data_IF_435630053874
#
_entry.id   IF_435630053874
#
_cell.length_a   1.000
_cell.length_b   1.000
_cell.length_c   1.000
_cell.angle_alpha   90.00
_cell.angle_beta   90.00
_cell.angle_gamma   90.00
#
_symmetry.space_group_name_H-M   'P 1'
#
loop_
_entity.id
_entity.type
_entity.pdbx_description
1 polymer ?
#
# COMPACT_ATOMS: atom_id res chain seq x y z
N UNK A 1 12.41 -14.44 7.85
CA UNK A 1 12.77 -12.98 7.75
C UNK A 1 11.59 -11.70 6.90
N UNK A 2 11.47 -10.75 7.80
CA UNK A 2 11.58 -9.85 7.05
C UNK A 2 12.43 -9.24 5.51
N UNK A 3 11.63 -8.67 4.78
CA UNK A 3 12.70 -8.66 4.04
C UNK A 3 13.51 -7.57 3.89
N UNK A 4 14.41 -6.93 3.33
CA UNK A 4 15.28 -5.81 3.40
C UNK A 4 13.94 -4.64 2.65
N UNK A 5 13.50 -4.73 2.17
CA UNK A 5 12.87 -3.63 1.47
C UNK A 5 11.16 -2.46 2.48
N UNK A 6 11.18 -3.82 3.55
CA UNK A 6 9.97 -4.11 4.39
C UNK A 6 10.50 -3.46 5.46
N UNK A 7 11.63 -3.56 5.76
CA UNK A 7 12.42 -2.97 6.83
C UNK A 7 12.67 -1.16 6.68
N UNK A 8 13.53 -0.68 5.73
CA UNK A 8 13.43 0.18 4.88
C UNK A 8 12.06 1.44 4.76
N UNK A 9 11.23 0.51 4.68
CA UNK A 9 9.70 1.13 5.00
C UNK A 9 9.53 1.65 6.27
N UNK A 10 9.58 1.07 7.14
CA UNK A 10 9.85 1.04 9.02
C UNK A 10 10.27 2.23 9.19
N UNK A 11 11.34 2.75 8.17
CA UNK A 11 12.41 3.84 8.98
C UNK A 11 12.18 4.93 7.96
N UNK A 12 10.96 4.80 7.46
CA UNK A 12 10.71 6.22 6.45
C UNK A 12 9.87 7.02 7.71
N UNK A 13 9.88 7.93 7.10
CA UNK A 13 8.70 9.30 8.28
C UNK A 13 7.32 9.30 7.36
N UNK A 14 6.07 9.55 8.01
CA UNK A 14 5.00 9.20 7.91
C UNK A 14 4.83 9.75 6.60
N UNK A 15 5.29 11.53 6.41
CA UNK A 15 4.80 12.61 4.87
C UNK A 15 5.79 11.70 4.05
N UNK A 16 6.79 10.97 4.08
CA UNK A 16 7.44 10.51 2.96
C UNK A 16 6.97 9.27 2.54
N UNK A 17 5.96 8.49 3.18
CA UNK A 17 5.50 7.08 2.67
C UNK A 17 4.25 7.78 2.37
N UNK A 18 3.35 9.01 2.36
CA UNK A 18 2.81 8.97 1.59
C UNK A 18 3.12 10.21 0.27
N UNK A 19 4.15 11.10 -0.02
CA UNK A 19 4.85 11.07 -0.97
C UNK A 19 5.05 10.24 -1.87
N UNK A 20 5.63 8.96 -1.55
CA UNK A 20 6.71 8.21 -2.04
C UNK A 20 5.09 7.55 -2.92
N UNK A 21 4.07 6.71 -2.01
CA UNK A 21 2.68 6.06 -2.50
C UNK A 21 2.21 7.17 -3.35
N UNK A 22 2.04 8.34 -3.52
CA UNK A 22 1.45 9.65 -4.65
C UNK A 22 1.91 9.36 -5.58
N UNK A 23 3.65 9.14 -5.87
CA UNK A 23 3.95 9.13 -7.01
C UNK A 23 4.64 7.66 -7.58
N UNK A 24 4.19 6.42 -6.52
CA UNK A 24 4.43 4.94 -7.23
C UNK A 24 2.93 5.15 -7.84
N UNK A 25 2.03 5.66 -7.48
CA UNK A 25 0.49 5.25 -7.90
C UNK A 25 0.15 6.38 -9.23
N UNK A 26 0.88 7.42 -9.66
CA UNK A 26 1.27 8.63 -10.71
C UNK A 26 1.95 7.40 -11.45
N UNK A 27 2.86 7.30 -11.44
CA UNK A 27 4.09 6.06 -12.61
C UNK A 27 3.12 4.80 -13.09
N UNK A 28 2.74 3.71 -11.66
CA UNK A 28 1.90 2.65 -12.03
C UNK A 28 0.47 2.99 -13.25
N UNK A 29 -0.09 4.84 -13.01
CA UNK A 29 -1.40 4.91 -14.11
C UNK A 29 -0.45 4.80 -15.39
N UNK A 30 0.80 6.01 -15.73
CA UNK A 30 1.33 5.86 -17.17
C UNK A 30 1.76 4.83 -17.30
N UNK A 31 2.81 3.75 -16.59
CA UNK A 31 3.44 2.34 -17.45
C UNK A 31 1.84 1.58 -17.59
N UNK A 32 0.73 1.53 -17.17
CA UNK A 32 -0.34 0.92 -17.06
C UNK A 32 -1.13 1.77 -18.66
N UNK A 33 -0.69 2.71 -19.14
CA UNK A 33 -1.28 3.35 -20.41
C UNK A 33 -0.34 2.93 -21.19
N UNK A 34 0.91 2.97 -21.07
CA UNK A 34 2.18 2.93 -22.35
C UNK A 34 2.01 1.41 -22.22
N UNK A 35 1.91 0.51 -21.39
CA UNK A 35 1.78 -1.38 -21.84
C UNK A 35 0.37 -1.46 -22.86
N UNK A 36 -0.79 -0.71 -22.59
CA UNK A 36 -2.18 -0.60 -23.12
C UNK A 36 -1.83 0.13 -24.68
N UNK A 37 -1.18 0.96 -24.92
CA UNK A 37 -0.35 1.55 -26.41
C UNK A 37 0.28 0.60 -27.15
N UNK A 38 1.72 0.29 -26.46
CA UNK A 38 2.72 -0.33 -27.13
C UNK A 38 3.09 -1.97 -26.66
N UNK A 39 2.08 -2.03 -26.20
CA UNK A 39 2.75 -3.70 -25.57
C UNK A 39 4.20 -3.44 -23.96
N UNK A 40 4.03 -3.64 -23.17
CA UNK A 40 5.60 -3.64 -22.82
C UNK A 40 6.31 -5.50 -22.89
N UNK A 41 7.02 -5.16 -22.99
CA UNK A 41 8.51 -6.36 -22.90
C UNK A 41 8.26 -7.34 -21.73
N UNK A 42 7.56 -6.82 -20.76
CA UNK A 42 7.46 -7.66 -19.35
C UNK A 42 6.38 -6.99 -18.31
N UNK A 43 5.29 -7.97 -18.36
CA UNK A 43 4.09 -7.55 -18.02
C UNK A 43 4.39 -7.38 -16.22
N UNK A 44 5.11 -8.51 -16.26
CA UNK A 44 5.58 -9.22 -14.76
C UNK A 44 6.17 -7.30 -13.88
N UNK A 45 6.89 -6.91 -14.34
CA UNK A 45 6.72 -5.49 -13.58
C UNK A 45 5.87 -4.59 -13.19
N UNK A 46 4.91 -4.61 -13.86
CA UNK A 46 3.49 -4.22 -13.58
C UNK A 46 3.10 -4.62 -11.49
N UNK A 47 3.45 -6.20 -12.14
CA UNK A 47 3.26 -7.17 -10.91
C UNK A 47 4.20 -6.04 -9.57
N UNK A 48 5.07 -5.95 -9.95
CA UNK A 48 6.27 -5.56 -8.93
C UNK A 48 5.54 -4.32 -8.26
N UNK A 49 5.66 -3.56 -9.38
CA UNK A 49 5.26 -1.56 -8.71
C UNK A 49 3.59 -1.94 -8.04
N UNK A 50 2.72 -3.11 -8.63
CA UNK A 50 1.40 -3.26 -7.66
C UNK A 50 1.82 -3.62 -6.18
N UNK A 51 2.87 -4.17 -6.21
CA UNK A 51 3.22 -5.14 -5.01
C UNK A 51 3.61 -3.98 -3.90
N UNK A 52 4.88 -2.72 -4.50
CA UNK A 52 5.16 -2.16 -3.84
C UNK A 52 4.36 -1.39 -3.30
N UNK A 53 3.45 -0.32 -4.34
CA UNK A 53 2.22 0.28 -3.78
C UNK A 53 1.39 -0.18 -2.40
N UNK A 54 0.84 -1.65 -2.54
CA UNK A 54 0.64 -2.47 -1.68
C UNK A 54 1.30 -2.64 -0.45
N UNK A 55 2.38 -2.83 -0.24
CA UNK A 55 3.68 -2.91 0.74
C UNK A 55 3.38 -1.32 1.48
N UNK A 56 3.21 -0.17 0.86
CA UNK A 56 3.30 1.20 0.90
C UNK A 56 2.02 1.81 1.92
N UNK A 57 0.76 1.22 1.38
CA UNK A 57 -0.34 1.09 1.84
C UNK A 57 -0.60 0.73 3.01
N UNK A 58 -0.20 -0.79 3.36
CA UNK A 58 -0.33 -1.54 4.30
C UNK A 58 0.81 -1.40 5.71
N UNK A 59 1.79 -0.24 5.69
CA UNK A 59 2.49 -0.03 6.26
C UNK A 59 1.90 1.76 7.30
N UNK A 60 1.20 2.38 6.10
CA UNK A 60 0.25 3.58 6.64
C UNK A 60 -0.71 3.23 7.32
N UNK A 61 -1.52 2.12 6.65
CA UNK A 61 -2.78 1.52 7.36
C UNK A 61 -2.52 1.39 8.47
N UNK A 62 -1.29 0.45 8.74
CA UNK A 62 -0.64 -0.17 10.24
C UNK A 62 -0.53 1.12 11.03
N UNK A 63 0.54 1.98 10.90
CA UNK A 63 0.48 3.32 11.53
C UNK A 63 -1.05 4.04 11.75
N UNK A 64 -2.13 3.89 11.21
CA UNK A 64 -3.28 4.49 11.43
C UNK A 64 -4.08 3.85 12.66
N UNK A 65 -3.83 2.34 12.42
CA UNK A 65 -4.71 1.48 13.48
C UNK A 65 -3.81 1.40 14.70
N UNK A 66 -2.51 1.98 14.80
CA UNK A 66 -1.86 2.64 15.97
C UNK A 66 -2.26 3.52 16.87
N UNK A 67 -2.67 4.57 15.95
CA UNK A 67 -3.17 5.68 16.22
C UNK A 67 -4.72 5.50 16.88
N UNK A 68 -5.17 4.68 16.34
CA UNK A 68 -6.91 5.15 16.85
C UNK A 68 -6.59 4.48 17.98
N UNK A 69 -7.94 5.15 18.96
CA UNK A 69 -8.97 4.88 20.39
C UNK A 69 -9.38 3.43 20.16
N UNK A 70 -9.31 3.28 21.65
CA UNK A 70 -9.91 1.45 21.64
C UNK A 70 -11.50 1.52 21.39
N UNK A 71 -12.19 2.82 21.55
CA UNK A 71 -13.43 2.85 21.04
C UNK A 71 -13.86 2.94 19.67
N UNK A 72 -12.71 3.35 18.98
CA UNK A 72 -12.74 3.36 17.43
C UNK A 72 -12.75 1.69 16.60
N UNK A 73 -11.84 1.21 17.38
CA UNK A 73 -11.34 0.00 17.45
C UNK A 73 -12.43 -1.13 17.47
N UNK A 74 -13.23 -1.12 18.24
CA UNK A 74 -14.65 -1.46 18.80
C UNK A 74 -15.73 -1.38 18.13
N UNK A 75 -15.95 0.13 17.28
CA UNK A 75 -16.86 0.00 16.11
C UNK A 75 -16.79 -0.96 15.28
N UNK A 76 -15.00 -1.01 14.88
CA UNK A 76 -14.90 -1.84 13.63
C UNK A 76 -14.89 -3.21 14.05
N UNK A 77 -14.14 -3.82 14.87
CA UNK A 77 -14.59 -5.22 15.27
C UNK A 77 -15.69 -5.55 15.10
N UNK A 78 -17.07 -4.79 15.90
CA UNK A 78 -18.52 -5.23 15.57
C UNK A 78 -18.92 -5.37 14.32
N UNK A 79 -18.40 -4.18 13.42
CA UNK A 79 -18.48 -4.36 11.88
C UNK A 79 -18.76 -5.53 11.28
N UNK A 80 -16.91 -6.03 11.57
CA UNK A 80 -16.44 -7.04 10.89
C UNK A 80 -17.13 -8.27 11.20
N UNK A 81 -17.63 -8.39 12.68
CA UNK A 81 -18.06 -9.34 13.38
C UNK A 81 -19.65 -9.57 12.76
N UNK A 82 -20.38 -8.99 12.70
CA UNK A 82 -21.45 -8.89 11.78
C UNK A 82 -21.92 -9.10 10.45
N UNK A 83 -20.18 -9.10 9.85
CA UNK A 83 -20.05 -9.05 8.44
C UNK A 83 -19.75 -10.51 8.19
N UNK A 84 -19.56 -11.30 9.44
CA UNK A 84 -18.88 -12.68 9.36
C UNK A 84 -20.02 -13.72 9.85
N UNK A 85 -21.19 -13.85 8.20
CA UNK A 85 -21.76 -14.50 8.10
C UNK A 85 -21.06 -16.27 7.63
#
# INVERSE_FOLDING_TARGET
MATKKYIELQELSNENLANELTLAVADYKKQKLDHAIRGLENPLELRGVRRDIARLKSELRRREISEMTPEQLAGRSNIRRRRKK
#
